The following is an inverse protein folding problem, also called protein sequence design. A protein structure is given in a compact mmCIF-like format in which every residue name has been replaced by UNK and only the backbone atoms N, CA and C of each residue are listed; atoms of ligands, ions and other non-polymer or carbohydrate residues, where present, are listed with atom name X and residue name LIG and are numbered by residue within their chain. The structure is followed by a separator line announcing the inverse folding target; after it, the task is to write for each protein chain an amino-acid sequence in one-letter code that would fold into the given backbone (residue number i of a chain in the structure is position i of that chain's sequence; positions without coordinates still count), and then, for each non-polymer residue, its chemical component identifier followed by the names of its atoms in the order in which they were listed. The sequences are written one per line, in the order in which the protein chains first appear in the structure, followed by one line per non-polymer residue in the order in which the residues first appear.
data_IF_866338481192
#
_entry.id   IF_866338481192
#
_cell.length_a   1.000
_cell.length_b   1.000
_cell.length_c   1.000
_cell.angle_alpha   90.00
_cell.angle_beta   90.00
_cell.angle_gamma   90.00
#
_symmetry.space_group_name_H-M   'P 1'
#
loop_
_entity.id
_entity.type
_entity.pdbx_description
1 polymer ?
#
# COMPACT_ATOMS: atom_id res chain seq x y z
N UNK A 1 -18.33 -5.09 -14.80
CA UNK A 1 -17.56 -5.48 -16.38
C UNK A 1 -15.95 -5.21 -16.27
N UNK A 2 -15.58 -3.92 -16.21
CA UNK A 2 -14.28 -3.44 -16.37
C UNK A 2 -13.53 -3.74 -15.44
N UNK A 3 -14.11 -3.45 -14.11
CA UNK A 3 -13.36 -3.34 -12.25
C UNK A 3 -13.25 -4.96 -12.50
N UNK A 4 -14.24 -5.75 -12.44
CA UNK A 4 -13.12 -7.58 -12.51
C UNK A 4 -12.17 -7.55 -13.36
N UNK A 5 -11.98 -7.11 -14.48
CA UNK A 5 -10.81 -7.24 -15.75
C UNK A 5 -9.54 -6.61 -14.87
N UNK A 6 -9.66 -5.66 -14.60
CA UNK A 6 -8.41 -4.73 -14.05
C UNK A 6 -7.94 -5.25 -13.00
N UNK A 7 -9.15 -5.79 -12.03
CA UNK A 7 -8.64 -6.52 -10.57
C UNK A 7 -8.05 -7.89 -11.49
N UNK A 8 -8.24 -8.74 -11.81
CA UNK A 8 -7.68 -9.88 -12.62
C UNK A 8 -6.07 -9.75 -13.48
N UNK A 9 -6.36 -9.06 -14.11
CA UNK A 9 -4.95 -7.95 -14.67
C UNK A 9 -3.75 -7.57 -13.97
N UNK A 10 -4.22 -7.31 -13.04
CA UNK A 10 -3.54 -6.70 -11.35
C UNK A 10 -2.95 -7.49 -11.00
N UNK A 11 -3.42 -8.00 -10.02
CA UNK A 11 -3.12 -9.08 -8.66
C UNK A 11 -3.88 -9.79 -8.74
N UNK A 12 -5.37 -10.37 -8.88
CA UNK A 12 -6.20 -11.06 -8.74
C UNK A 12 -4.95 -13.12 -9.27
N UNK A 13 -5.13 -12.93 -10.83
CA UNK A 13 -4.44 -13.88 -11.21
C UNK A 13 -3.55 -14.23 -10.12
N UNK A 14 -2.63 -13.45 -9.90
CA UNK A 14 -1.14 -13.67 -9.04
C UNK A 14 -1.88 -14.34 -7.54
N UNK A 15 -2.42 -14.03 -6.96
CA UNK A 15 -2.94 -14.32 -5.67
C UNK A 15 -3.63 -15.48 -5.69
N UNK A 16 -4.67 -15.71 -6.41
CA UNK A 16 -5.95 -16.56 -6.27
C UNK A 16 -5.41 -17.88 -5.96
N UNK A 17 -4.25 -18.31 -6.45
CA UNK A 17 -3.72 -20.13 -5.50
C UNK A 17 -3.23 -19.48 -4.18
N UNK A 18 -2.43 -18.18 -3.49
CA UNK A 18 -2.26 -18.14 -2.66
C UNK A 18 -3.28 -17.74 -1.16
N UNK A 19 -4.89 -17.62 -2.16
CA UNK A 19 -6.13 -17.08 -1.37
C UNK A 19 -6.84 -18.73 -0.65
N UNK A 20 -6.41 -20.15 -1.61
CA UNK A 20 -6.87 -21.36 -0.74
C UNK A 20 -6.65 -22.00 0.32
N UNK A 21 -7.49 -21.78 1.30
CA UNK A 21 -6.92 -22.18 2.80
C UNK A 21 -6.12 -23.13 2.96
N UNK A 22 -5.25 -23.67 3.98
CA UNK A 22 -4.64 -24.44 3.81
C UNK A 22 -5.15 -25.25 5.08
N UNK A 23 -5.27 -26.71 4.88
CA UNK A 23 -5.79 -27.56 5.71
C UNK A 23 -5.12 -27.31 7.44
N UNK A 24 -5.64 -26.68 7.70
CA UNK A 24 -5.85 -26.68 9.13
C UNK A 24 -5.70 -28.16 10.29
N UNK A 25 -4.64 -28.04 10.77
CA UNK A 25 -4.57 -29.13 12.19
C UNK A 25 -4.21 -28.78 13.18
N UNK A 26 -5.64 -29.07 14.14
CA UNK A 26 -5.88 -28.44 15.29
C UNK A 26 -5.75 -29.54 16.87
N UNK A 27 -4.91 -30.66 16.24
CA UNK A 27 -5.29 -31.20 17.47
C UNK A 27 -4.60 -31.39 18.77
N UNK A 28 -3.18 -30.04 18.62
CA UNK A 28 -2.36 -30.02 19.90
C UNK A 28 -2.03 -28.70 19.66
N UNK A 29 -1.67 -27.82 20.90
CA UNK A 29 -1.74 -26.22 20.94
C UNK A 29 -0.55 -26.03 20.24
N UNK A 30 0.34 -26.89 19.30
CA UNK A 30 1.54 -26.82 18.79
C UNK A 30 1.15 -26.63 17.26
N UNK A 31 0.15 -27.64 17.07
CA UNK A 31 -0.22 -27.59 15.54
C UNK A 31 -0.97 -26.11 15.48
N UNK A 32 -1.59 -25.78 16.35
CA UNK A 32 -2.67 -24.88 16.53
C UNK A 32 -1.84 -23.43 16.55
N UNK A 33 -0.44 -23.62 17.21
CA UNK A 33 0.24 -22.45 16.60
C UNK A 33 0.77 -22.43 15.32
N UNK A 34 1.64 -23.24 15.09
CA UNK A 34 2.23 -24.05 13.44
C UNK A 34 1.24 -23.60 12.52
N UNK A 35 -0.05 -23.81 12.64
CA UNK A 35 -1.26 -23.34 11.70
C UNK A 35 -1.08 -21.76 11.40
N UNK A 36 -1.22 -21.17 12.99
CA UNK A 36 -1.46 -19.98 13.24
C UNK A 36 -0.03 -18.98 12.69
N UNK A 37 1.04 -19.57 12.22
CA UNK A 37 2.18 -18.98 11.84
C UNK A 37 2.05 -19.13 10.31
N UNK A 38 2.05 -20.33 9.80
CA UNK A 38 2.11 -20.25 8.36
C UNK A 38 1.08 -19.15 7.75
N UNK A 39 -0.88 -19.50 8.56
CA UNK A 39 -1.55 -18.40 7.59
C UNK A 39 -0.73 -16.80 7.87
N UNK A 40 -0.35 -16.41 8.87
CA UNK A 40 0.84 -14.80 9.02
C UNK A 40 1.76 -14.99 7.98
N UNK A 41 2.33 -16.03 7.56
CA UNK A 41 3.75 -15.97 6.85
C UNK A 41 3.10 -16.21 5.03
N UNK A 42 1.90 -16.58 5.09
CA UNK A 42 1.18 -16.31 3.70
C UNK A 42 0.87 -15.44 3.97
N UNK A 43 -0.22 -14.71 4.99
CA UNK A 43 -0.57 -13.40 4.31
C UNK A 43 0.32 -12.19 4.64
N UNK A 44 1.92 -12.37 4.91
CA UNK A 44 2.74 -11.37 4.29
C UNK A 44 3.58 -11.62 3.21
N UNK A 45 3.79 -12.68 2.73
CA UNK A 45 4.10 -13.31 1.53
C UNK A 45 2.86 -12.55 0.20
N UNK A 46 1.18 -12.62 0.31
CA UNK A 46 0.37 -12.10 0.05
C UNK A 46 0.94 -10.19 -0.36
N UNK A 47 1.28 -9.74 1.07
CA UNK A 47 1.07 -8.72 0.60
C UNK A 47 2.38 -7.88 0.19
N UNK A 48 3.23 -8.68 0.55
CA UNK A 48 4.77 -8.49 -0.25
C UNK A 48 4.61 -8.66 -1.71
N UNK A 49 3.71 -9.29 -2.38
CA UNK A 49 3.55 -9.89 -4.10
C UNK A 49 2.38 -8.92 -4.36
N UNK A 50 1.67 -8.26 -3.59
CA UNK A 50 0.89 -7.22 -3.87
C UNK A 50 1.03 -5.73 -4.11
N UNK A 51 2.48 -5.56 -2.96
CA UNK A 51 3.15 -4.13 -2.95
C UNK A 51 4.31 -4.43 -4.14
N UNK A 52 5.54 -5.65 -4.25
CA UNK A 52 5.80 -5.56 -5.83
C UNK A 52 5.22 -5.31 -6.84
N UNK A 53 4.29 -5.94 -6.97
CA UNK A 53 2.69 -6.07 -8.46
C UNK A 53 2.89 -4.32 -8.24
N UNK A 54 2.30 -3.54 -7.79
CA UNK A 54 1.77 -2.28 -7.90
C UNK A 54 2.63 -1.08 -7.88
N UNK A 55 4.31 -1.32 -7.59
CA UNK A 55 5.10 -0.54 -7.61
C UNK A 55 6.07 -1.06 -9.12
N UNK A 56 5.54 -2.54 -9.94
CA UNK A 56 5.81 -2.83 -11.14
C UNK A 56 4.96 -2.14 -12.02
N UNK A 57 3.99 -1.78 -11.59
CA UNK A 57 2.85 -1.49 -12.72
C UNK A 57 3.33 0.21 -12.58
N UNK A 58 3.42 1.23 -11.67
CA UNK A 58 3.58 2.56 -11.36
C UNK A 58 5.37 2.93 -12.38
N UNK A 59 6.38 1.50 -12.32
CA UNK A 59 7.69 2.28 -13.35
C UNK A 59 7.03 1.80 -14.27
N UNK A 60 5.96 0.62 -14.92
CA UNK A 60 5.74 0.71 -16.33
C UNK A 60 4.66 1.70 -16.65
N UNK A 61 4.80 2.97 -16.24
CA UNK A 61 3.51 4.18 -16.17
C UNK A 61 2.11 4.01 -16.33
N UNK A 62 2.06 2.35 -15.86
CA UNK A 62 0.43 1.90 -15.76
C UNK A 62 0.18 1.85 -14.56
N UNK A 63 -0.88 3.46 -13.90
CA UNK A 63 -1.02 3.92 -12.90
C UNK A 63 -2.51 3.25 -12.48
N UNK A 64 -3.30 2.93 -13.44
CA UNK A 64 -4.74 2.60 -13.68
C UNK A 64 -4.38 1.24 -12.65
N UNK A 65 -3.61 0.07 -13.71
CA UNK A 65 -3.51 -1.49 -13.24
C UNK A 65 -2.58 -1.63 -12.01
N UNK A 66 -2.04 -0.26 -11.47
CA UNK A 66 -1.19 -0.69 -9.99
C UNK A 66 -2.47 -0.10 -8.67
N UNK A 67 -3.71 0.66 -8.86
CA UNK A 67 -4.38 0.74 -8.17
C UNK A 67 -5.27 -0.89 -7.12
N UNK A 68 -5.59 -2.12 -8.16
CA UNK A 68 -6.08 -2.88 -7.41
C UNK A 68 -4.90 -3.93 -6.69
N UNK A 69 -3.92 -3.79 -7.35
CA UNK A 69 -2.33 -4.48 -6.24
C UNK A 69 -2.07 -3.67 -5.30
N UNK A 70 -2.31 -2.57 -5.15
CA UNK A 70 -1.97 -1.42 -3.88
C UNK A 70 -3.38 -1.40 -3.05
N UNK A 71 -4.52 -1.75 -3.63
CA UNK A 71 -5.15 -1.63 -2.54
C UNK A 71 -5.44 -2.76 -1.99
N UNK A 72 -5.25 -3.97 -2.27
CA UNK A 72 -4.93 -5.54 -2.20
C UNK A 72 -3.73 -5.25 -1.12
N UNK A 73 -2.67 -4.58 -1.10
CA UNK A 73 -1.86 -4.70 -0.26
C UNK A 73 -2.37 -3.98 1.45
N UNK A 74 -3.31 -2.65 1.17
CA UNK A 74 -3.95 -1.79 2.13
C UNK A 74 -4.58 -2.72 2.95
N UNK A 75 -5.29 -3.71 2.23
CA UNK A 75 -6.36 -4.25 2.96
C UNK A 75 -5.54 -5.35 3.53
N UNK A 76 -4.56 -5.91 3.48
CA UNK A 76 -3.73 -6.91 3.70
C UNK A 76 -3.08 -6.58 4.86
N UNK A 77 -2.45 -5.35 4.55
CA UNK A 77 -1.93 -4.75 5.59
C UNK A 77 -2.61 -4.20 7.06
N UNK A 78 -3.57 -3.73 6.66
CA UNK A 78 -4.75 -3.37 8.15
C UNK A 78 -4.71 -4.79 8.67
N UNK A 79 -5.06 -5.75 8.29
CA UNK A 79 -5.16 -7.07 8.78
C UNK A 79 -4.27 -7.38 9.98
N UNK A 80 -3.03 -7.23 9.21
CA UNK A 80 -1.66 -7.83 9.61
C UNK A 80 -1.41 -7.04 10.74
N UNK A 81 -1.29 -5.82 10.73
CA UNK A 81 -1.15 -4.50 11.74
C UNK A 81 -2.19 -3.58 12.25
N UNK A 82 -3.25 -3.46 11.66
CA UNK A 82 -4.35 -2.45 12.23
C UNK A 82 -4.48 -1.44 11.17
N UNK A 83 -5.81 -0.70 11.44
CA UNK A 83 -5.61 0.44 10.95
C UNK A 83 -5.30 1.67 10.73
N UNK A 84 -4.91 1.66 12.66
CA UNK A 84 -4.49 3.06 12.97
C UNK A 84 -2.36 3.01 12.94
N UNK A 85 -2.30 1.57 12.06
CA UNK A 85 -0.93 1.28 12.18
C UNK A 85 -0.15 2.38 11.23
N UNK A 86 1.40 2.75 11.91
CA UNK A 86 2.05 3.77 11.05
C UNK A 86 2.67 2.54 9.50
N UNK A 87 2.65 1.52 10.07
CA UNK A 87 2.81 0.28 8.68
C UNK A 87 2.33 0.58 7.52
N UNK A 88 0.88 1.37 7.74
CA UNK A 88 -0.01 1.52 6.50
C UNK A 88 0.56 2.77 5.28
N UNK A 89 1.38 3.40 6.11
CA UNK A 89 2.04 4.74 5.45
C UNK A 89 2.25 4.38 4.12
N UNK A 90 3.49 3.38 3.74
CA UNK A 90 3.90 2.89 2.16
C UNK A 90 3.11 2.73 1.42
N UNK A 91 1.89 2.26 1.88
CA UNK A 91 0.48 1.78 1.14
C UNK A 91 -0.45 3.09 0.53
N UNK A 92 -0.37 3.83 1.44
CA UNK A 92 -1.17 5.05 0.96
C UNK A 92 -0.22 6.08 0.29
N UNK A 93 0.73 5.84 0.42
CA UNK A 93 1.66 6.65 -0.55
C UNK A 93 1.46 6.32 -1.75
N UNK A 94 1.71 5.12 -2.40
CA UNK A 94 1.56 3.73 -3.04
C UNK A 94 0.21 3.92 -4.09
N UNK A 95 -1.08 4.34 -3.31
CA UNK A 95 -2.11 4.76 -4.08
C UNK A 95 -2.47 5.90 -4.09
N UNK A 96 -1.44 6.65 -3.60
CA UNK A 96 -1.79 8.16 -3.83
C UNK A 96 -0.72 8.53 -4.55
N UNK A 97 0.34 7.98 -5.15
CA UNK A 97 0.94 8.17 -6.86
C UNK A 97 0.49 7.67 -7.46
N UNK A 98 -0.53 6.21 -7.57
CA UNK A 98 -1.38 5.62 -8.70
C UNK A 98 -2.40 7.02 -8.95
N UNK A 99 -3.08 7.51 -8.08
CA UNK A 99 -4.27 7.85 -8.22
C UNK A 99 -4.01 9.68 -8.71
N UNK A 100 -2.80 10.00 -8.25
CA UNK A 100 -2.57 10.92 -9.06
C UNK A 100 -1.75 11.05 -10.45
N UNK A 101 -1.38 9.68 -11.03
CA UNK A 101 -0.69 9.19 -12.23
C UNK A 101 -1.74 8.97 -13.28
N UNK A 102 -3.58 8.34 -12.46
CA UNK A 102 -4.82 8.74 -13.12
C UNK A 102 -5.42 9.59 -13.53
N UNK A 103 -5.09 10.78 -13.01
CA UNK A 103 -5.69 12.30 -13.01
C UNK A 103 -6.36 12.41 -11.72
N UNK A 104 -6.67 11.53 -10.63
CA UNK A 104 -7.98 11.36 -10.23
C UNK A 104 -7.03 12.01 -8.49
N UNK A 105 -6.43 13.72 -8.71
CA UNK A 105 -6.65 14.39 -7.67
C UNK A 105 -7.29 14.47 -6.20
N UNK A 106 -8.14 14.13 -6.31
CA UNK A 106 -9.59 14.13 -5.41
C UNK A 106 -9.08 12.70 -4.27
N UNK A 107 -8.55 11.72 -5.03
CA UNK A 107 -8.53 10.05 -4.51
C UNK A 107 -6.80 10.41 -3.74
N UNK A 108 -6.43 10.78 -4.68
CA UNK A 108 -4.57 11.14 -4.61
C UNK A 108 -4.77 11.80 -3.03
N UNK A 109 -5.43 13.35 -2.76
CA UNK A 109 -5.34 13.83 -2.04
C UNK A 109 -5.84 12.67 -0.13
N UNK A 110 -6.97 12.29 -0.72
CA UNK A 110 -7.54 11.40 0.48
C UNK A 110 -6.21 10.46 1.37
N UNK A 111 -5.84 9.65 0.40
CA UNK A 111 -4.87 8.93 0.69
C UNK A 111 -3.15 9.70 1.24
N UNK A 112 -2.83 10.93 0.83
CA UNK A 112 -1.81 11.55 1.64
C UNK A 112 -2.57 11.64 2.87
N UNK A 113 -3.69 12.57 2.85
CA UNK A 113 -4.31 12.62 4.21
C UNK A 113 -4.16 11.87 5.73
N UNK A 114 -4.89 10.55 4.73
CA UNK A 114 -4.38 9.09 5.68
C UNK A 114 -3.34 8.47 6.26
N UNK A 115 -1.78 8.77 5.14
CA UNK A 115 -0.52 8.55 5.57
C UNK A 115 -0.35 9.96 6.94
N UNK A 116 -0.61 11.40 5.91
CA UNK A 116 0.36 12.51 6.99
C UNK A 116 -0.74 11.92 8.78
N UNK A 117 -1.89 11.51 8.70
CA UNK A 117 -2.44 11.37 9.69
C UNK A 117 -1.76 10.47 10.73
N UNK A 118 -1.50 9.29 10.23
CA UNK A 118 -0.78 8.51 10.38
C UNK A 118 0.32 8.60 11.15
N UNK A 119 1.22 9.42 10.54
CA UNK A 119 2.33 9.73 10.61
C UNK A 119 2.37 10.50 11.60
N UNK A 120 1.76 11.76 12.01
CA UNK A 120 1.31 12.65 13.09
C UNK A 120 0.76 12.05 14.20
N UNK A 121 0.36 10.79 14.18
CA UNK A 121 0.13 9.96 15.32
C UNK A 121 1.28 8.95 15.88
N UNK A 122 2.02 9.02 15.22
CA UNK A 122 3.14 8.39 15.71
C UNK A 122 4.57 8.88 15.45
N UNK A 123 4.62 10.18 16.72
CA UNK A 123 5.56 10.76 16.95
C UNK A 123 7.00 10.13 16.71
N UNK A 124 7.09 8.89 17.23
CA UNK A 124 8.21 7.32 17.25
C UNK A 124 9.20 6.97 15.53
N UNK A 125 7.84 8.04 14.82
CA UNK A 125 8.16 6.99 13.66
C UNK A 125 9.56 7.70 12.87
N UNK A 126 10.26 6.64 12.41
CA UNK A 126 11.53 7.30 11.73
C UNK A 126 11.78 8.02 10.97
N UNK A 127 12.94 8.83 10.81
CA UNK A 127 13.01 9.83 9.68
C UNK A 127 12.74 9.27 7.87
N UNK A 128 12.96 8.12 7.51
CA UNK A 128 12.68 7.74 6.65
C UNK A 128 11.23 7.44 5.98
N UNK A 129 10.70 7.30 6.81
CA UNK A 129 8.77 7.30 6.63
C UNK A 129 8.75 8.99 6.60
N UNK A 130 8.97 10.18 7.17
CA UNK A 130 8.51 11.53 7.11
C UNK A 130 9.08 11.74 5.97
N UNK A 131 10.42 11.42 5.71
CA UNK A 131 10.94 11.65 4.31
C UNK A 131 10.24 11.25 2.87
N UNK A 132 10.07 10.27 3.57
CA UNK A 132 9.05 9.35 2.06
C UNK A 132 7.47 9.78 1.93
N UNK A 133 7.10 10.57 3.29
CA UNK A 133 6.02 11.34 3.01
C UNK A 133 5.98 12.40 2.50
N UNK A 134 6.87 13.22 2.60
CA UNK A 134 7.26 14.61 2.14
C UNK A 134 7.72 14.30 0.82
N UNK A 135 8.15 13.31 0.46
CA UNK A 135 8.35 12.78 -1.03
C UNK A 135 6.85 12.57 -1.82
N UNK A 136 6.18 12.07 -1.17
CA UNK A 136 4.34 12.19 -1.76
C UNK A 136 3.85 13.24 -1.82
N UNK A 137 4.00 14.16 -0.62
CA UNK A 137 3.49 15.49 -0.95
C UNK A 137 3.87 16.46 -1.73
N UNK A 138 5.19 16.48 -1.79
CA UNK A 138 6.35 17.37 -2.79
C UNK A 138 5.73 16.62 -4.56
N UNK A 139 5.94 15.56 -4.89
CA UNK A 139 4.98 14.94 -6.34
C UNK A 139 4.02 14.89 -6.42
N UNK A 140 3.04 15.45 -5.60
CA UNK A 140 1.72 15.52 -5.77
C UNK A 140 1.49 16.85 -5.95
N UNK A 141 2.08 18.00 -4.87
CA UNK A 141 1.36 19.08 -5.30
C UNK A 141 2.08 19.72 -7.14
N UNK A 142 3.42 19.10 -7.34
CA UNK A 142 4.65 19.00 -8.71
C UNK A 142 3.17 18.55 -9.63
N UNK A 143 2.92 17.56 -9.43
CA UNK A 143 1.44 17.21 -10.22
C UNK A 143 0.04 18.24 -10.25
N UNK A 144 0.15 19.22 -9.41
CA UNK A 144 -1.36 19.79 -9.32
C UNK A 144 -0.31 21.33 -9.83
N UNK A 145 0.68 21.73 -10.52
CA UNK A 145 1.70 22.66 -10.95
C UNK A 145 1.82 23.80 -9.57
N UNK A 146 1.40 23.27 -8.34
CA UNK A 146 2.15 23.83 -7.01
C UNK A 146 3.11 23.76 -6.91
N UNK A 147 4.17 24.53 -7.27
CA UNK A 147 5.54 24.40 -7.41
C UNK A 147 5.92 24.70 -5.71
N UNK A 148 5.56 25.97 -5.43
CA UNK A 148 6.00 26.49 -4.15
C UNK A 148 5.94 25.35 -2.64
N UNK A 149 4.77 24.91 -2.69
CA UNK A 149 4.11 23.57 -1.92
C UNK A 149 5.26 22.23 -2.27
N UNK A 150 5.55 22.24 -3.35
CA UNK A 150 6.31 21.11 -4.21
C UNK A 150 7.90 21.17 -3.73
N UNK A 151 8.20 22.40 -3.75
CA UNK A 151 9.86 22.73 -3.45
C UNK A 151 10.11 22.47 -1.75
N UNK A 152 8.58 23.05 -0.70
CA UNK A 152 8.75 22.74 0.47
C UNK A 152 9.03 21.35 0.81
N UNK A 153 8.01 20.85 0.29
CA UNK A 153 7.67 19.43 0.24
C UNK A 153 9.16 18.45 0.13
N UNK A 154 9.33 18.54 -0.67
CA UNK A 154 10.80 17.73 -1.90
C UNK A 154 12.09 18.82 -0.87
N UNK A 155 12.16 19.54 -0.40
CA UNK A 155 13.63 20.41 0.47
C UNK A 155 13.72 19.10 1.71
N UNK A 156 12.62 18.24 2.48
CA UNK A 156 12.14 17.70 3.28
C UNK A 156 12.23 16.34 3.41
N UNK A 157 12.31 15.83 2.11
CA UNK A 157 12.91 14.54 1.62
C UNK A 157 14.32 14.07 2.11
N UNK A 158 14.74 14.27 3.01
CA UNK A 158 16.04 13.74 3.40
C UNK A 158 16.23 12.26 4.46
#
# INVERSE_FOLDING_TARGET
ASHQRADWSSIHERICPLLIPPQLCLHSEKDRKHSTEQLLSRQRSIVELALSTARGFLWAGKALEALPAALQALRGRARLFGWSSVQLVPVYLLLAEASTGTGNFRQASKYLSEAEWLVLQSPECGAALRSSLHRGLGLFCAAQGKLDQALYHLANDV
#
